data_IF_420738455654
#
_entry.id   IF_420738455654
#
_cell.length_a   1.000
_cell.length_b   1.000
_cell.length_c   1.000
_cell.angle_alpha   90.00
_cell.angle_beta   90.00
_cell.angle_gamma   90.00
#
_symmetry.space_group_name_H-M   'P 1'
#
loop_
_entity.id
_entity.type
_entity.pdbx_description
1 polymer ?
#
# COMPACT_ATOMS: atom_id res chain seq x y z
N UNK A 1 -30.55 -0.80 -3.05
CA UNK A 1 -29.69 -1.57 -3.45
C UNK A 1 -28.67 -2.07 -4.78
N UNK A 2 -29.64 -3.35 -4.74
CA UNK A 2 -29.07 -4.04 -5.85
C UNK A 2 -29.17 -2.89 -7.40
N UNK A 3 -30.24 -2.30 -7.44
CA UNK A 3 -29.87 -1.45 -9.03
C UNK A 3 -29.06 -0.26 -8.92
N UNK A 4 -28.53 0.30 -7.67
CA UNK A 4 -27.35 1.50 -7.26
C UNK A 4 -26.12 0.29 -7.56
N UNK A 5 -26.03 -0.48 -7.24
CA UNK A 5 -24.77 -1.32 -6.93
C UNK A 5 -24.73 -1.78 -8.62
N UNK A 6 -25.67 -2.27 -9.25
CA UNK A 6 -24.99 -2.14 -10.86
C UNK A 6 -24.81 -1.07 -11.57
N UNK A 7 -25.80 0.30 -11.50
CA UNK A 7 -25.48 1.48 -11.72
C UNK A 7 -23.92 2.06 -11.89
N UNK A 8 -23.71 1.52 -10.04
CA UNK A 8 -22.02 1.94 -9.82
C UNK A 8 -21.10 0.96 -10.66
N UNK A 9 -21.28 -0.22 -10.89
CA UNK A 9 -20.29 -1.45 -11.44
C UNK A 9 -20.66 -0.71 -13.08
N UNK A 10 -21.72 -0.14 -13.61
CA UNK A 10 -21.55 0.34 -15.09
C UNK A 10 -20.74 1.41 -15.17
N UNK A 11 -20.72 2.14 -13.96
CA UNK A 11 -19.90 3.27 -14.09
C UNK A 11 -18.11 2.81 -14.00
N UNK A 12 -18.39 2.43 -13.16
CA UNK A 12 -16.77 1.55 -12.88
C UNK A 12 -15.87 0.53 -14.49
N UNK A 13 -16.87 0.41 -15.09
CA UNK A 13 -16.89 -0.27 -16.17
C UNK A 13 -16.32 0.88 -17.40
N UNK A 14 -17.09 1.81 -17.25
CA UNK A 14 -16.85 3.18 -18.43
C UNK A 14 -15.42 3.80 -17.93
N UNK A 15 -15.31 3.90 -16.27
CA UNK A 15 -14.06 4.30 -16.20
C UNK A 15 -12.99 3.59 -16.26
N UNK A 16 -12.97 2.52 -16.35
CA UNK A 16 -11.51 1.61 -16.59
C UNK A 16 -11.58 1.56 -18.09
N UNK A 17 -12.45 1.97 -18.92
CA UNK A 17 -13.08 1.92 -20.34
C UNK A 17 -11.79 3.41 -20.88
N UNK A 18 -12.34 4.16 -20.37
CA UNK A 18 -11.57 5.76 -20.05
C UNK A 18 -10.46 5.94 -19.88
N UNK A 19 -9.83 5.38 -18.62
CA UNK A 19 -8.47 5.35 -18.18
C UNK A 19 -7.69 4.30 -19.34
N UNK A 20 -8.33 3.02 -19.84
CA UNK A 20 -7.00 2.06 -20.71
C UNK A 20 -7.10 3.23 -21.80
N UNK A 21 -8.09 3.47 -22.45
CA UNK A 21 -8.30 4.84 -23.68
C UNK A 21 -7.47 5.89 -23.90
N UNK A 22 -7.47 6.28 -22.24
CA UNK A 22 -6.53 7.68 -22.11
C UNK A 22 -4.57 7.01 -21.94
N UNK A 23 -4.66 5.72 -21.28
CA UNK A 23 -3.30 5.59 -21.41
C UNK A 23 -2.74 5.02 -22.60
N UNK A 24 -3.24 4.40 -23.56
CA UNK A 24 -3.50 4.22 -25.05
C UNK A 24 -3.74 5.29 -26.34
N UNK A 25 -3.71 6.40 -25.40
CA UNK A 25 -3.92 7.99 -26.11
C UNK A 25 -2.62 8.13 -25.75
N UNK A 26 -2.18 8.51 -24.82
CA UNK A 26 -1.08 8.68 -24.75
C UNK A 26 0.52 8.56 -25.28
N UNK A 27 0.45 6.88 -25.54
CA UNK A 27 1.17 5.76 -26.02
C UNK A 27 1.13 5.96 -27.21
N UNK A 28 0.00 6.07 -28.43
CA UNK A 28 0.10 6.27 -29.69
C UNK A 28 0.69 7.64 -29.75
N UNK A 29 0.15 8.36 -29.45
CA UNK A 29 0.78 10.46 -29.60
C UNK A 29 2.33 9.82 -29.44
N UNK A 30 2.73 9.06 -28.28
CA UNK A 30 4.52 9.34 -28.20
C UNK A 30 5.60 8.74 -29.53
N UNK A 31 5.87 9.72 -29.02
CA UNK A 31 7.04 8.93 -30.38
C UNK A 31 7.55 7.86 -30.32
N UNK A 32 8.43 7.60 -31.49
CA UNK A 32 9.00 6.21 -32.01
C UNK A 32 9.61 5.26 -30.78
N UNK A 33 10.50 5.85 -30.55
CA UNK A 33 11.50 6.30 -29.13
C UNK A 33 10.57 5.67 -27.85
N UNK A 34 9.76 6.31 -27.30
CA UNK A 34 8.83 5.99 -26.50
C UNK A 34 8.21 4.55 -26.62
N UNK A 35 7.34 4.39 -28.13
CA UNK A 35 6.96 3.59 -28.23
C UNK A 35 7.66 2.24 -28.36
N UNK A 36 8.78 1.93 -28.27
CA UNK A 36 9.71 1.13 -28.41
C UNK A 36 10.21 0.63 -26.84
N UNK A 37 10.32 1.85 -25.90
CA UNK A 37 10.37 1.57 -24.55
C UNK A 37 9.46 0.90 -24.23
N UNK A 38 7.86 0.94 -24.01
CA UNK A 38 6.85 0.08 -24.00
C UNK A 38 6.77 -1.47 -23.87
N UNK A 39 7.49 -1.77 -25.33
CA UNK A 39 7.40 -2.83 -26.29
C UNK A 39 8.96 -3.48 -25.33
N UNK A 40 10.07 -2.94 -24.53
CA UNK A 40 10.85 -3.52 -23.64
C UNK A 40 10.90 -4.42 -22.55
N UNK A 41 11.17 -5.54 -22.07
CA UNK A 41 10.75 -6.37 -21.30
C UNK A 41 11.73 -6.21 -20.17
N UNK A 42 11.37 -5.60 -19.16
CA UNK A 42 12.04 -5.41 -17.86
C UNK A 42 12.01 -5.97 -16.52
N UNK A 43 10.97 -7.27 -16.95
CA UNK A 43 11.19 -8.63 -16.07
C UNK A 43 12.31 -9.27 -15.46
N UNK A 44 13.82 -8.81 -16.48
CA UNK A 44 14.72 -8.98 -15.71
C UNK A 44 15.43 -8.33 -14.62
N UNK A 45 14.89 -6.81 -14.90
CA UNK A 45 15.38 -5.67 -14.45
C UNK A 45 14.93 -5.38 -12.56
N UNK A 46 13.99 -6.09 -12.53
CA UNK A 46 13.09 -6.23 -11.04
C UNK A 46 13.90 -6.90 -10.22
N UNK A 47 14.72 -7.75 -10.56
CA UNK A 47 15.35 -8.60 -9.65
C UNK A 47 16.90 -8.34 -10.05
N UNK A 48 17.40 -8.63 -8.48
CA UNK A 48 18.24 -8.22 -7.56
C UNK A 48 19.14 -9.10 -7.45
N UNK A 49 20.65 -9.33 -7.84
CA UNK A 49 21.25 -10.57 -6.89
C UNK A 49 22.40 -9.25 -6.21
N UNK A 50 21.81 -9.22 -4.53
CA UNK A 50 22.96 -8.23 -3.91
C UNK A 50 23.51 -9.52 -3.38
N UNK A 51 24.99 -9.21 -3.45
CA UNK A 51 25.97 -9.78 -2.13
C UNK A 51 25.61 -8.92 -1.32
N UNK A 52 24.98 -10.08 -0.24
CA UNK A 52 25.03 -9.68 1.36
C UNK A 52 25.87 -10.00 2.31
N UNK A 53 26.42 -9.00 3.12
CA UNK A 53 27.51 -9.14 3.44
C UNK A 53 27.11 -9.82 5.08
N UNK A 54 27.98 -10.80 5.44
CA UNK A 54 28.11 -11.74 6.95
C UNK A 54 27.32 -10.74 8.05
N UNK A 55 27.72 -9.53 8.78
CA UNK A 55 26.90 -8.72 8.89
C UNK A 55 25.77 -8.29 9.38
N UNK A 56 24.64 -8.92 8.03
CA UNK A 56 23.39 -8.73 8.23
C UNK A 56 22.75 -9.65 8.66
N UNK A 57 23.62 -10.58 8.74
CA UNK A 57 23.01 -11.94 9.86
C UNK A 57 23.02 -10.98 11.52
N UNK A 58 24.17 -10.44 11.97
CA UNK A 58 24.11 -10.15 13.17
C UNK A 58 23.42 -9.38 13.56
N UNK A 59 23.04 -7.87 12.43
CA UNK A 59 22.18 -6.82 12.37
C UNK A 59 20.38 -7.79 12.72
N UNK A 60 20.25 -8.57 11.91
CA UNK A 60 19.05 -9.26 11.69
C UNK A 60 18.62 -9.81 13.59
N UNK A 61 19.68 -10.75 13.83
CA UNK A 61 19.65 -11.05 15.20
C UNK A 61 19.32 -9.85 16.60
N UNK A 62 20.05 -8.81 16.21
CA UNK A 62 20.10 -7.75 16.77
C UNK A 62 18.57 -7.10 16.40
N UNK A 63 18.36 -6.61 15.83
CA UNK A 63 16.77 -6.23 15.42
C UNK A 63 15.79 -6.91 16.16
N UNK A 64 15.93 -8.29 15.66
CA UNK A 64 14.81 -9.06 16.82
C UNK A 64 15.30 -9.09 17.59
N UNK A 65 15.90 -9.04 18.39
CA UNK A 65 16.10 -8.89 19.80
C UNK A 65 15.77 -8.04 20.45
N UNK A 66 15.65 -6.69 19.95
CA UNK A 66 15.21 -5.53 19.98
C UNK A 66 14.06 -5.36 20.25
N UNK A 67 13.16 -6.00 19.02
CA UNK A 67 12.01 -5.90 18.87
C UNK A 67 11.15 -6.97 20.43
N UNK A 68 11.66 -7.88 20.60
CA UNK A 68 11.49 -9.00 21.13
C UNK A 68 11.33 -7.97 22.56
N UNK A 69 12.75 -7.22 23.25
CA UNK A 69 12.87 -6.77 24.60
C UNK A 69 11.84 -5.26 24.39
N UNK A 70 11.62 -5.04 23.42
CA UNK A 70 10.69 -3.31 23.41
C UNK A 70 9.09 -4.33 23.63
N UNK A 71 8.81 -5.63 23.09
CA UNK A 71 7.48 -5.97 23.25
C UNK A 71 7.52 -6.65 24.62
N UNK A 72 8.36 -7.28 25.08
CA UNK A 72 7.86 -7.90 26.80
C UNK A 72 8.29 -6.61 27.83
N UNK A 73 9.41 -5.44 27.36
CA UNK A 73 8.94 -4.69 28.47
C UNK A 73 7.80 -3.63 28.45
N UNK A 74 6.91 -3.56 27.17
CA UNK A 74 5.73 -3.03 26.70
C UNK A 74 4.19 -3.80 27.48
N UNK A 75 4.34 -4.68 26.87
CA UNK A 75 3.25 -5.53 27.09
C UNK A 75 3.38 -6.63 27.94
N UNK A 76 4.70 -7.47 28.07
CA UNK A 76 4.99 -8.50 28.91
C UNK A 76 4.05 -9.51 29.29
N UNK A 77 3.05 -10.01 29.89
CA UNK A 77 2.39 -11.10 30.00
C UNK A 77 0.91 -10.97 29.23
N UNK A 78 0.68 -9.60 28.88
CA UNK A 78 -0.48 -8.96 28.34
C UNK A 78 -0.31 -9.56 26.88
N UNK A 79 0.95 -9.98 26.25
CA UNK A 79 1.32 -10.55 25.18
C UNK A 79 0.34 -11.86 24.69
N UNK A 80 -0.05 -12.58 25.93
CA UNK A 80 -0.65 -13.70 26.17
C UNK A 80 -1.93 -14.04 26.07
N UNK A 81 -2.54 -13.16 26.89
CA UNK A 81 -4.15 -12.49 27.11
C UNK A 81 -4.13 -11.42 27.92
N UNK A 82 -5.33 -10.91 27.36
CA UNK A 82 -5.78 -9.25 28.15
C UNK A 82 -6.91 -9.01 27.65
N UNK A 83 -7.81 -8.11 28.64
CA UNK A 83 -9.49 -8.32 27.95
C UNK A 83 -9.38 -7.11 27.23
N UNK A 84 -8.25 -6.08 27.15
CA UNK A 84 -8.43 -4.64 26.32
C UNK A 84 -7.90 -5.27 24.91
N UNK A 85 -8.70 -4.92 23.85
CA UNK A 85 -7.85 -4.42 22.53
C UNK A 85 -6.24 -4.09 22.33
N UNK A 86 -6.96 -2.52 23.03
CA UNK A 86 -5.63 -1.67 23.30
C UNK A 86 -5.82 -1.39 24.22
N UNK A 87 -4.96 -1.54 25.04
CA UNK A 87 -4.21 -1.75 26.55
C UNK A 87 -3.50 -0.27 26.29
N UNK A 88 -4.41 0.45 27.66
CA UNK A 88 -3.60 1.93 27.88
C UNK A 88 -2.08 1.89 28.26
N UNK A 89 -0.69 1.96 27.30
CA UNK A 89 0.19 2.01 27.88
C UNK A 89 0.77 3.09 28.45
N UNK A 90 1.86 3.50 29.01
CA UNK A 90 2.65 4.54 29.64
C UNK A 90 3.82 4.40 28.60
N UNK A 91 4.26 3.73 28.18
CA UNK A 91 5.41 3.82 27.26
C UNK A 91 4.94 3.56 25.50
N UNK A 92 4.15 4.30 25.00
CA UNK A 92 3.52 4.45 23.37
C UNK A 92 4.72 4.52 22.75
N UNK A 93 6.23 5.32 22.97
CA UNK A 93 6.79 5.34 22.25
C UNK A 93 7.92 4.39 21.91
N UNK A 94 8.02 3.31 22.84
CA UNK A 94 8.70 1.96 22.59
C UNK A 94 7.58 0.68 21.83
N UNK A 95 6.25 1.21 21.72
CA UNK A 95 5.90 0.11 20.78
C UNK A 95 6.00 0.75 19.45
N UNK A 96 6.15 2.15 18.98
CA UNK A 96 6.32 2.74 17.97
C UNK A 96 7.34 1.93 17.43
N UNK A 97 8.64 2.07 18.29
CA UNK A 97 10.28 1.85 17.75
C UNK A 97 9.85 0.38 17.71
N UNK A 98 9.13 -0.44 18.73
CA UNK A 98 9.09 -2.29 18.01
C UNK A 98 8.61 -2.44 16.49
N UNK A 99 7.75 -1.51 16.40
CA UNK A 99 7.09 -1.75 15.14
C UNK A 99 8.20 -1.20 13.55
N UNK A 100 8.40 0.18 13.85
CA UNK A 100 9.40 0.33 12.66
C UNK A 100 10.70 -0.43 13.03
N UNK A 101 11.34 -1.17 14.19
CA UNK A 101 12.41 -1.85 14.09
C UNK A 101 12.43 -3.15 13.39
N UNK A 102 10.85 -4.22 13.53
CA UNK A 102 10.15 -4.95 12.68
C UNK A 102 9.70 -4.59 11.25
N UNK A 103 9.44 -3.60 10.64
CA UNK A 103 9.42 -3.33 9.53
C UNK A 103 10.89 -3.52 8.88
N UNK A 104 11.69 -2.97 9.79
CA UNK A 104 12.95 -2.81 8.81
C UNK A 104 14.02 -4.26 8.67
N UNK A 105 13.38 -5.11 10.24
CA UNK A 105 13.84 -6.03 10.82
C UNK A 105 13.05 -7.02 9.19
N UNK A 106 12.10 -6.91 9.27
CA UNK A 106 11.51 -8.22 7.96
C UNK A 106 12.42 -7.94 6.30
N UNK A 107 12.87 -6.65 6.26
CA UNK A 107 13.54 -6.38 4.83
C UNK A 107 14.67 -6.71 4.97
N UNK A 108 15.35 -6.55 5.96
CA UNK A 108 16.84 -7.47 6.42
C UNK A 108 16.55 -8.79 6.56
N UNK A 109 15.96 -9.45 7.04
CA UNK A 109 15.64 -10.99 7.29
C UNK A 109 15.01 -11.55 5.76
N UNK A 110 14.18 -10.42 5.01
CA UNK A 110 14.23 -11.26 3.40
C UNK A 110 15.67 -11.09 2.84
N UNK A 111 16.34 -9.87 2.90
CA UNK A 111 17.73 -10.14 2.40
C UNK A 111 18.87 -11.46 2.62
N UNK A 112 18.60 -11.85 4.15
CA UNK A 112 19.50 -12.73 4.81
C UNK A 112 18.67 -14.53 4.52
N UNK A 113 17.30 -14.25 3.75
CA UNK A 113 16.80 -15.20 3.30
C UNK A 113 17.78 -16.33 2.48
N UNK A 114 18.42 -15.70 1.66
CA UNK A 114 19.52 -16.09 0.83
C UNK A 114 20.50 -16.83 0.87
N UNK A 115 20.91 -16.39 1.71
CA UNK A 115 22.42 -16.91 2.79
C UNK A 115 22.46 -17.89 3.58
N UNK A 116 20.84 -17.69 4.60
CA UNK A 116 20.32 -18.82 5.86
C UNK A 116 19.30 -18.97 6.14
N UNK A 117 18.77 -19.76 4.92
CA UNK A 117 17.22 -18.91 4.92
C UNK A 117 16.19 -20.36 6.37
N UNK A 118 17.44 -20.45 7.12
CA UNK A 118 16.37 -21.45 8.43
C UNK A 118 16.84 -20.31 9.44
N UNK A 119 17.84 -19.41 9.43
CA UNK A 119 17.65 -18.55 10.67
C UNK A 119 17.25 -17.50 10.25
N UNK A 120 16.89 -17.04 8.92
CA UNK A 120 15.74 -16.10 8.37
C UNK A 120 14.69 -16.01 8.99
N UNK A 121 13.93 -17.91 8.45
CA UNK A 121 12.26 -18.56 8.99
C UNK A 121 12.51 -18.09 10.25
N UNK A 122 13.28 -18.73 11.01
CA UNK A 122 12.84 -18.54 12.54
C UNK A 122 13.04 -17.52 12.79
N UNK A 123 13.80 -16.22 13.01
CA UNK A 123 14.03 -14.82 13.51
C UNK A 123 12.30 -14.28 12.45
N UNK A 124 11.88 -14.40 10.96
CA UNK A 124 10.99 -13.42 11.07
C UNK A 124 9.60 -14.17 11.79
N UNK A 125 9.67 -15.50 12.00
CA UNK A 125 8.48 -16.23 12.87
C UNK A 125 8.46 -15.30 14.30
N UNK A 126 9.52 -15.65 14.79
CA UNK A 126 9.43 -15.06 16.37
C UNK A 126 9.06 -13.12 15.60
N UNK A 127 9.62 -12.62 15.44
CA UNK A 127 9.25 -11.13 15.13
C UNK A 127 7.58 -11.59 14.76
N UNK A 128 7.06 -12.11 13.99
CA UNK A 128 5.64 -12.44 13.67
C UNK A 128 4.68 -12.52 14.34
N UNK A 129 5.14 -13.65 15.79
CA UNK A 129 4.52 -14.05 16.58
C UNK A 129 3.93 -12.57 17.97
N UNK A 130 5.38 -11.89 17.88
CA UNK A 130 5.23 -10.68 18.80
C UNK A 130 4.22 -9.86 18.15
N UNK A 131 3.91 -9.36 17.14
CA UNK A 131 3.31 -8.70 16.38
C UNK A 131 1.91 -9.31 16.15
N UNK A 132 1.58 -10.45 16.06
CA UNK A 132 0.61 -10.79 16.40
C UNK A 132 -0.15 -11.10 17.61
N UNK A 133 0.69 -11.24 18.16
CA UNK A 133 0.25 -10.83 19.87
C UNK A 133 -0.10 -9.59 20.35
N UNK A 134 -0.62 -8.71 18.97
CA UNK A 134 -0.56 -7.61 20.03
C UNK A 134 -1.95 -7.37 18.73
N UNK A 135 -2.52 -7.96 18.10
CA UNK A 135 -3.65 -8.09 17.06
C UNK A 135 -3.74 -7.24 16.13
N UNK A 136 -2.39 -6.79 15.35
CA UNK A 136 -2.54 -5.37 14.82
C UNK A 136 -1.74 -5.76 13.22
N UNK A 137 -2.27 -4.93 12.48
CA UNK A 137 -2.62 -5.45 11.13
C UNK A 137 -0.47 -4.66 10.68
N UNK A 138 -0.32 -4.38 11.25
CA UNK A 138 1.40 -4.30 10.91
C UNK A 138 1.89 -5.86 10.73
N UNK A 139 1.34 -6.82 11.21
CA UNK A 139 2.32 -8.01 10.68
C UNK A 139 1.84 -8.58 9.68
N UNK A 140 0.63 -8.40 8.92
CA UNK A 140 0.69 -8.60 7.42
C UNK A 140 1.53 -7.52 6.58
N UNK A 141 2.06 -6.13 6.96
CA UNK A 141 3.02 -5.67 6.65
C UNK A 141 4.32 -6.20 6.40
N UNK A 142 4.87 -6.39 8.00
CA UNK A 142 5.94 -7.07 7.81
C UNK A 142 6.28 -8.56 7.23
N UNK A 143 5.19 -9.45 7.19
CA UNK A 143 5.18 -10.50 5.78
C UNK A 143 5.21 -10.17 4.51
N UNK A 144 4.60 -9.26 4.20
CA UNK A 144 4.47 -8.65 3.28
C UNK A 144 5.55 -7.94 2.20
N UNK A 145 6.14 -7.10 2.99
CA UNK A 145 7.90 -7.23 3.09
C UNK A 145 8.87 -8.07 2.96
N UNK A 146 9.04 -8.84 3.90
CA UNK A 146 9.46 -9.77 3.66
C UNK A 146 9.71 -10.95 2.73
N UNK A 147 8.32 -11.21 2.72
CA UNK A 147 7.79 -12.25 1.01
C UNK A 147 8.64 -11.52 0.00
N UNK A 148 8.35 -10.17 -0.22
CA UNK A 148 8.74 -9.32 -1.29
C UNK A 148 9.59 -9.29 -1.75
N UNK A 149 10.92 -9.20 -0.42
CA UNK A 149 12.05 -9.42 -0.78
C UNK A 149 13.09 -10.13 -0.83
N UNK A 150 12.31 -11.25 -0.67
CA UNK A 150 12.31 -12.64 -1.00
C UNK A 150 12.31 -13.21 -2.36
N UNK A 151 11.30 -12.68 -2.76
CA UNK A 151 11.16 -12.70 -4.28
C UNK A 151 11.87 -12.04 -5.03
N UNK A 152 12.33 -10.48 -5.03
CA UNK A 152 13.27 -9.69 -5.49
C UNK A 152 14.18 -10.28 -5.21
N UNK A 153 14.71 -11.18 -4.52
CA UNK A 153 16.41 -11.89 -4.66
C UNK A 153 16.41 -12.97 -5.09
N UNK A 154 14.80 -13.41 -5.22
CA UNK A 154 15.33 -15.30 -5.60
C UNK A 154 15.14 -15.51 -7.14
N UNK A 155 15.08 -14.02 -8.32
CA UNK A 155 15.47 -13.98 -9.31
C UNK A 155 14.09 -14.38 -10.36
N UNK A 156 14.15 -13.81 -11.45
CA UNK A 156 12.77 -14.17 -12.77
C UNK A 156 12.51 -15.62 -12.96
N UNK A 157 11.67 -16.31 -11.98
CA UNK A 157 11.20 -17.96 -12.32
C UNK A 157 9.91 -17.81 -12.52
N UNK A 158 9.45 -18.63 -12.71
CA UNK A 158 8.20 -19.45 -12.69
C UNK A 158 7.91 -19.41 -11.83
N UNK A 159 8.34 -20.45 -10.88
CA UNK A 159 8.31 -20.72 -9.50
C UNK A 159 8.50 -19.94 -8.31
N UNK A 160 9.37 -18.88 -8.65
CA UNK A 160 9.39 -17.85 -7.99
C UNK A 160 7.85 -16.89 -7.68
N UNK A 161 7.56 -16.58 -9.19
CA UNK A 161 6.19 -16.11 -9.25
C UNK A 161 5.03 -16.58 -8.64
N UNK A 162 4.88 -18.12 -8.35
CA UNK A 162 3.99 -18.86 -8.47
C UNK A 162 3.80 -18.90 -6.89
N UNK A 163 5.24 -18.79 -6.16
CA UNK A 163 5.34 -18.53 -4.64
C UNK A 163 5.06 -17.29 -3.84
N UNK A 164 4.99 -16.57 -4.99
CA UNK A 164 5.28 -15.05 -4.30
C UNK A 164 3.96 -14.92 -4.72
N UNK A 165 2.72 -15.25 -5.60
CA UNK A 165 1.68 -14.89 -5.21
C UNK A 165 0.69 -15.79 -4.56
N UNK A 166 1.03 -17.05 -4.19
CA UNK A 166 0.72 -17.72 -2.69
C UNK A 166 0.79 -17.48 -1.46
N UNK A 167 1.94 -16.39 -1.67
CA UNK A 167 2.62 -15.65 -0.21
C UNK A 167 1.21 -14.73 0.19
N UNK A 168 0.96 -13.96 -1.16
CA UNK A 168 0.04 -12.90 -1.37
C UNK A 168 -1.34 -13.12 -0.60
N UNK A 169 -1.81 -14.23 -1.07
CA UNK A 169 -2.83 -14.91 -0.93
C UNK A 169 -3.08 -15.30 0.43
N UNK A 170 -2.14 -16.09 0.96
CA UNK A 170 -2.18 -16.19 2.18
C UNK A 170 -1.51 -15.34 3.52
N UNK A 171 -1.17 -14.23 3.36
CA UNK A 171 -1.15 -12.65 3.35
C UNK A 171 -2.10 -12.27 4.17
N UNK A 172 -3.14 -12.51 2.75
CA UNK A 172 -4.05 -11.07 2.92
C UNK A 172 -5.79 -12.13 3.45
N UNK A 173 -5.45 -13.29 3.71
CA UNK A 173 -6.10 -14.10 4.36
C UNK A 173 -5.78 -14.10 5.83
N UNK A 174 -4.70 -14.01 6.07
CA UNK A 174 -4.19 -13.69 7.35
C UNK A 174 -4.60 -12.02 8.16
N UNK A 175 -4.13 -11.23 6.93
CA UNK A 175 -4.75 -10.20 7.53
C UNK A 175 -6.19 -9.93 7.68
N UNK A 176 -7.01 -10.59 6.81
CA UNK A 176 -8.72 -10.50 7.47
C UNK A 176 -9.22 -11.37 8.14
N UNK A 177 -8.33 -12.67 8.97
CA UNK A 177 -8.14 -13.33 10.14
C UNK A 177 -8.12 -12.35 11.32
N UNK A 178 -6.63 -11.45 11.10
CA UNK A 178 -6.52 -10.35 12.09
C UNK A 178 -7.70 -9.07 12.16
N UNK A 179 -8.34 -8.98 11.31
CA UNK A 179 -8.99 -8.19 11.34
C UNK A 179 -10.43 -8.87 12.23
N UNK A 180 -10.61 -9.92 11.85
CA UNK A 180 -12.09 -10.47 12.84
C UNK A 180 -11.27 -10.70 14.21
N UNK A 181 -10.17 -10.77 14.57
CA UNK A 181 -9.63 -11.01 15.99
C UNK A 181 -10.29 -10.00 16.80
N UNK A 182 -10.77 -8.73 16.37
CA UNK A 182 -11.00 -7.47 17.20
C UNK A 182 -11.94 -7.46 17.82
N UNK A 183 -13.06 -8.26 17.30
CA UNK A 183 -14.18 -8.59 18.04
C UNK A 183 -14.47 -9.66 19.03
N UNK A 184 -13.51 -10.16 19.46
CA UNK A 184 -13.42 -10.78 20.56
C UNK A 184 -13.30 -10.25 21.96
N UNK A 185 -13.60 -10.72 22.66
CA UNK A 185 -13.98 -10.20 24.44
C UNK A 185 -12.38 -10.44 24.88
N UNK A 186 -11.37 -11.69 24.08
CA UNK A 186 -10.29 -11.83 25.01
C UNK A 186 -9.06 -11.58 23.61
N UNK A 187 -8.23 -10.83 23.65
CA UNK A 187 -6.60 -11.01 22.94
C UNK A 187 -5.44 -11.55 23.69
N UNK A 188 -5.03 -11.54 22.78
CA UNK A 188 -3.43 -11.98 22.99
C UNK A 188 -3.25 -13.58 22.19
N UNK A 189 -1.51 -13.83 22.40
CA UNK A 189 -1.70 -15.11 21.52
C UNK A 189 -2.91 -16.56 21.85
N UNK A 190 -2.69 -16.62 23.15
CA UNK A 190 -3.71 -17.65 23.20
C UNK A 190 -5.02 -17.66 22.96
N UNK A 191 -6.30 -16.82 23.19
CA UNK A 191 -7.36 -16.42 22.49
C UNK A 191 -7.18 -16.41 21.12
N UNK A 192 -6.43 -15.62 20.49
CA UNK A 192 -6.22 -16.23 19.14
C UNK A 192 -6.07 -16.96 18.53
N UNK A 193 -5.07 -18.08 19.14
CA UNK A 193 -5.01 -19.02 19.09
C UNK A 193 -6.34 -20.30 18.73
N UNK A 194 -6.65 -19.95 20.21
CA UNK A 194 -7.81 -20.91 20.42
C UNK A 194 -8.89 -20.77 19.91
N UNK A 195 -9.61 -19.75 19.44
CA UNK A 195 -10.32 -19.06 18.44
C UNK A 195 -10.71 -20.01 17.05
N UNK A 196 -9.65 -20.56 16.56
CA UNK A 196 -9.40 -21.53 15.78
C UNK A 196 -9.74 -22.85 15.79
N UNK A 197 -9.88 -23.17 17.11
CA UNK A 197 -10.24 -24.43 17.65
C UNK A 197 -12.03 -24.31 18.33
N UNK A 198 -12.37 -23.15 18.25
CA UNK A 198 -13.40 -23.21 19.41
C UNK A 198 -14.94 -23.57 18.13
N UNK A 199 -15.51 -24.36 18.62
CA UNK A 199 -16.76 -24.49 17.93
C UNK A 199 -17.92 -23.78 17.94
N UNK A 200 -17.66 -22.86 18.46
CA UNK A 200 -18.94 -21.32 18.74
C UNK A 200 -18.01 -20.45 17.87
N UNK A 201 -17.38 -20.37 17.24
CA UNK A 201 -15.98 -19.32 16.55
C UNK A 201 -16.71 -18.53 14.98
N UNK A 202 -18.14 -17.79 15.06
CA UNK A 202 -18.03 -17.32 13.78
C UNK A 202 -17.07 -16.76 12.97
N UNK A 203 -15.51 -17.20 13.57
CA UNK A 203 -13.60 -16.54 12.52
C UNK A 203 -14.11 -17.06 11.41
N UNK A 204 -14.90 -18.30 10.77
CA UNK A 204 -14.32 -18.07 9.36
C UNK A 204 -15.56 -17.66 8.35
N UNK A 205 -16.31 -17.10 9.48
CA UNK A 205 -17.58 -16.85 8.56
C UNK A 205 -17.10 -15.01 8.29
N UNK A 206 -16.70 -14.84 9.81
CA UNK A 206 -15.95 -13.61 9.65
C UNK A 206 -15.14 -13.03 8.59
N UNK A 207 -14.10 -14.03 8.60
CA UNK A 207 -12.84 -14.24 7.64
C UNK A 207 -12.72 -14.00 6.70
N UNK A 208 -13.90 -15.01 6.21
CA UNK A 208 -14.53 -14.61 4.12
C UNK A 208 -15.54 -13.52 4.08
N UNK A 209 -15.78 -12.86 5.28
CA UNK A 209 -17.06 -11.67 5.35
C UNK A 209 -15.53 -10.58 5.12
N UNK A 210 -14.44 -10.51 5.94
CA UNK A 210 -13.47 -9.54 5.70
C UNK A 210 -12.57 -9.98 4.45
N UNK A 211 -12.73 -10.77 3.66
CA UNK A 211 -11.81 -10.84 2.52
C UNK A 211 -12.84 -10.49 1.42
N UNK A 212 -14.02 -10.52 1.26
CA UNK A 212 -15.10 -10.24 0.68
C UNK A 212 -15.78 -8.69 0.65
N UNK A 213 -15.52 -8.04 1.78
CA UNK A 213 -15.74 -6.70 2.39
C UNK A 213 -14.01 -6.14 1.68
N UNK A 214 -13.17 -6.71 2.08
CA UNK A 214 -12.19 -5.65 1.25
C UNK A 214 -12.18 -5.77 0.21
N UNK A 215 -12.61 -6.19 -0.57
CA UNK A 215 -12.70 -6.20 -2.45
C UNK A 215 -13.80 -5.20 -2.96
N UNK A 216 -15.10 -5.55 -1.91
CA UNK A 216 -16.69 -5.28 -2.53
C UNK A 216 -16.71 -3.46 -1.51
N UNK A 217 -16.28 -3.51 -1.00
CA UNK A 217 -16.47 -2.14 0.09
C UNK A 217 -16.43 -0.80 -0.81
N UNK A 218 -15.35 -0.71 -0.97
CA UNK A 218 -14.64 0.26 -2.32
C UNK A 218 -16.18 0.50 -3.23
N UNK A 219 -16.94 -0.40 -3.28
CA UNK A 219 -18.35 -0.15 -4.64
C UNK A 219 -19.59 0.03 -3.61
N UNK A 220 -19.82 -0.77 -2.25
CA UNK A 220 -20.92 0.11 -1.16
C UNK A 220 -20.77 1.57 -1.05
N UNK A 221 -19.29 1.82 -0.71
CA UNK A 221 -19.26 3.25 0.08
C UNK A 221 -18.95 4.23 -1.34
N UNK A 222 -18.69 4.01 -2.60
CA UNK A 222 -19.07 4.51 -3.73
C UNK A 222 -20.52 4.97 -4.10
N UNK A 223 -21.38 3.36 -3.71
CA UNK A 223 -22.78 3.34 -3.91
C UNK A 223 -23.28 4.89 -3.18
N UNK A 224 -22.91 4.71 -1.97
CA UNK A 224 -23.82 5.58 -1.11
C UNK A 224 -23.32 6.91 -1.54
N UNK A 225 -21.87 7.59 -1.85
CA UNK A 225 -21.35 8.70 -1.70
C UNK A 225 -22.19 9.10 -3.01
N UNK A 226 -22.35 8.79 -3.94
CA UNK A 226 -23.50 8.72 -5.19
C UNK A 226 -24.96 9.56 -4.82
N UNK A 227 -25.45 8.60 -3.80
CA UNK A 227 -27.14 8.39 -3.04
C UNK A 227 -26.58 10.23 -2.63
N UNK A 228 -25.74 10.50 -1.72
CA UNK A 228 -25.67 11.08 -0.41
C UNK A 228 -24.84 12.60 -1.45
N UNK A 229 -23.84 12.53 -1.82
CA UNK A 229 -22.83 13.70 -2.33
C UNK A 229 -23.82 14.85 -3.23
N UNK A 230 -23.59 15.97 -3.18
CA UNK A 230 -23.85 17.12 -3.51
C UNK A 230 -22.80 17.12 -5.07
N UNK A 231 -23.63 17.29 -6.33
CA UNK A 231 -22.93 17.65 -7.47
C UNK A 231 -22.15 19.00 -7.64
N UNK A 232 -21.16 19.38 -7.02
CA UNK A 232 -20.34 20.59 -6.48
C UNK A 232 -19.10 20.58 -7.28
N UNK A 233 -18.90 21.47 -8.20
CA UNK A 233 -18.22 21.98 -8.89
C UNK A 233 -16.92 22.77 -8.17
N UNK A 234 -17.18 23.28 -7.03
CA UNK A 234 -16.77 23.52 -6.26
C UNK A 234 -15.57 22.95 -5.08
N UNK A 235 -16.58 21.62 -4.65
CA UNK A 235 -15.76 20.59 -3.97
C UNK A 235 -14.81 19.78 -4.88
N UNK A 236 -14.87 19.60 -6.51
CA UNK A 236 -13.99 19.05 -7.32
C UNK A 236 -12.54 20.02 -7.53
N UNK A 237 -12.58 21.30 -7.60
CA UNK A 237 -11.88 22.68 -7.44
C UNK A 237 -10.76 22.41 -5.71
N UNK A 238 -11.51 22.73 -5.05
CA UNK A 238 -10.75 22.50 -3.69
C UNK A 238 -10.18 21.14 -3.66
N UNK A 239 -10.81 20.05 -4.08
CA UNK A 239 -10.42 18.80 -3.84
C UNK A 239 -8.87 18.40 -4.83
N UNK A 240 -8.67 18.97 -5.97
CA UNK A 240 -7.92 19.03 -7.25
C UNK A 240 -7.09 19.87 -6.96
N UNK A 241 -6.76 21.36 -5.60
CA UNK A 241 -6.22 22.13 -5.76
C UNK A 241 -4.88 21.31 -4.83
N UNK A 242 -3.55 21.41 -5.81
CA UNK A 242 -2.41 21.05 -4.94
C UNK A 242 -1.87 21.94 -4.10
N UNK A 243 -2.14 23.16 -3.91
CA UNK A 243 -2.17 23.74 -2.21
C UNK A 243 -2.86 23.33 -0.97
N UNK A 244 -2.19 24.02 0.09
CA UNK A 244 -2.40 23.59 1.27
C UNK A 244 -3.65 23.82 1.53
N UNK A 245 -4.41 22.97 2.26
CA UNK A 245 -5.86 22.69 2.77
C UNK A 245 -6.47 23.66 3.34
N UNK A 246 -5.61 24.94 3.56
CA UNK A 246 -6.18 25.76 4.85
C UNK A 246 -6.20 26.88 3.60
N UNK A 247 -5.06 27.18 2.49
CA UNK A 247 -5.34 27.94 1.74
C UNK A 247 -6.57 27.59 0.15
N UNK A 248 -7.28 26.77 0.65
CA UNK A 248 -8.35 26.79 -0.81
C UNK A 248 -9.75 25.93 0.03
N UNK A 249 -9.62 26.48 1.86
CA UNK A 249 -11.12 26.17 1.99
C UNK A 249 -11.13 24.96 2.70
N UNK A 250 -10.69 23.38 2.70
CA UNK A 250 -10.93 22.54 2.67
C UNK A 250 -10.96 22.24 3.86
N UNK A 251 -10.76 22.46 5.07
CA UNK A 251 -11.79 22.32 6.43
C UNK A 251 -13.23 22.56 6.70
N UNK A 252 -13.66 23.83 5.56
CA UNK A 252 -15.18 23.52 5.34
C UNK A 252 -15.84 22.64 4.66
N UNK A 253 -15.09 22.33 3.38
CA UNK A 253 -15.63 21.52 2.17
C UNK A 253 -15.04 19.87 2.98
N UNK A 254 -14.39 19.87 3.84
CA UNK A 254 -14.31 18.27 4.40
C UNK A 254 -15.41 17.61 5.39
N UNK A 255 -16.30 18.67 5.92
CA UNK A 255 -17.04 18.00 6.34
C UNK A 255 -18.48 17.74 6.09
N UNK A 256 -18.75 18.32 4.55
CA UNK A 256 -19.33 18.23 4.02
C UNK A 256 -19.61 16.42 3.16
N UNK A 257 -17.82 16.49 3.16
CA UNK A 257 -17.83 15.56 2.31
C UNK A 257 -17.93 14.34 3.20
N UNK A 258 -18.03 13.35 3.71
CA UNK A 258 -18.55 12.47 4.53
C UNK A 258 -19.80 11.88 4.63
N UNK A 259 -19.62 10.74 4.66
CA UNK A 259 -20.83 9.99 4.56
C UNK A 259 -21.10 9.36 6.14
N UNK A 260 -20.27 9.50 7.04
CA UNK A 260 -20.46 9.04 8.35
C UNK A 260 -19.37 10.06 9.19
N UNK A 261 -19.33 10.26 10.81
CA UNK A 261 -17.91 10.93 11.28
C UNK A 261 -16.66 10.22 10.88
N UNK A 262 -16.51 8.42 10.38
CA UNK A 262 -15.22 7.74 10.14
C UNK A 262 -15.35 8.03 8.61
N UNK A 263 -16.17 7.66 7.87
CA UNK A 263 -16.07 7.04 6.39
C UNK A 263 -16.03 8.60 5.69
N UNK A 264 -15.43 8.77 5.02
CA UNK A 264 -14.67 9.85 3.76
C UNK A 264 -16.35 9.02 2.47
N UNK A 265 -16.59 10.31 1.84
CA UNK A 265 -17.08 9.63 0.29
C UNK A 265 -15.53 9.49 -0.13
N UNK A 266 -16.11 8.49 -1.31
CA UNK A 266 -14.48 8.13 -2.08
C UNK A 266 -14.57 8.86 -3.03
N UNK A 267 -13.08 8.45 -3.68
CA UNK A 267 -12.59 9.74 -5.12
C UNK A 267 -13.70 8.86 -6.37
N UNK A 268 -14.20 7.82 -6.32
CA UNK A 268 -15.27 7.28 -7.68
C UNK A 268 -16.39 8.31 -6.92
N UNK A 269 -16.67 7.88 -6.15
CA UNK A 269 -18.23 8.69 -5.75
C UNK A 269 -18.16 10.16 -5.46
N UNK A 270 -17.24 10.40 -5.74
CA UNK A 270 -17.27 11.95 -5.65
C UNK A 270 -17.40 12.31 -7.43
N UNK A 271 -16.53 11.63 -8.12
CA UNK A 271 -16.35 11.84 -9.10
C UNK A 271 -17.54 11.23 -10.49
N UNK A 272 -18.38 10.25 -9.82
CA UNK A 272 -19.77 9.62 -10.43
C UNK A 272 -20.02 10.26 -10.11
N UNK A 273 -20.38 11.19 -8.99
CA UNK A 273 -21.60 12.04 -8.71
C UNK A 273 -22.12 13.40 -9.71
N UNK A 274 -20.54 13.77 -10.32
CA UNK A 274 -20.46 14.64 -11.41
C UNK A 274 -21.11 14.59 -12.72
N UNK A 275 -21.70 13.12 -13.26
CA UNK A 275 -22.19 12.27 -14.29
C UNK A 275 -20.97 11.89 -15.43
N UNK A 276 -21.44 11.33 -16.37
CA UNK A 276 -20.81 10.41 -17.14
C UNK A 276 -19.78 11.34 -18.03
N UNK A 277 -19.82 12.41 -18.47
CA UNK A 277 -19.18 13.23 -19.12
C UNK A 277 -17.89 13.59 -18.47
N UNK A 278 -17.82 14.30 -17.22
CA UNK A 278 -16.95 14.39 -16.53
C UNK A 278 -16.31 12.94 -16.08
N UNK A 279 -16.92 11.68 -15.27
CA UNK A 279 -16.03 10.98 -15.38
C UNK A 279 -15.31 10.22 -16.20
N UNK A 280 -15.81 10.30 -17.62
CA UNK A 280 -14.85 9.76 -19.27
C UNK A 280 -13.65 10.70 -19.12
N UNK A 281 -14.03 11.92 -19.00
CA UNK A 281 -12.76 12.84 -19.09
C UNK A 281 -11.60 12.80 -18.21
N UNK A 282 -12.52 12.92 -16.56
CA UNK A 282 -11.40 12.36 -15.79
C UNK A 282 -10.82 11.22 -15.69
N UNK A 283 -11.13 9.95 -16.13
CA UNK A 283 -10.66 8.89 -16.15
C UNK A 283 -9.40 8.96 -17.03
N UNK A 284 -9.60 9.48 -18.21
CA UNK A 284 -8.70 9.43 -19.23
C UNK A 284 -8.06 10.35 -18.92
N UNK A 285 -8.00 11.70 -18.34
CA UNK A 285 -6.83 12.25 -17.74
C UNK A 285 -5.80 11.95 -17.13
N UNK A 286 -6.60 10.47 -15.94
CA UNK A 286 -5.77 9.63 -14.95
C UNK A 286 -5.14 8.72 -15.94
N UNK A 287 -5.76 7.64 -17.16
CA UNK A 287 -5.16 7.35 -17.72
C UNK A 287 -3.43 7.78 -18.75
N UNK A 288 -3.96 8.81 -19.02
CA UNK A 288 -2.83 9.51 -20.23
C UNK A 288 -1.66 9.84 -18.61
N UNK A 289 -1.52 10.15 -17.40
CA UNK A 289 -0.98 10.17 -16.58
C UNK A 289 -0.29 9.22 -16.10
N UNK A 290 -0.85 7.93 -16.06
CA UNK A 290 -0.15 6.94 -15.62
C UNK A 290 0.67 6.22 -16.68
N UNK A 291 0.15 6.70 -17.77
CA UNK A 291 0.75 6.24 -19.12
C UNK A 291 2.38 7.43 -19.20
N UNK A 292 2.25 8.45 -18.70
CA UNK A 292 2.91 9.37 -18.32
C UNK A 292 4.51 9.05 -17.86
N UNK A 293 3.80 8.28 -15.98
CA UNK A 293 4.43 7.72 -15.03
C UNK A 293 5.29 6.26 -15.36
N UNK A 294 4.33 5.59 -16.33
CA UNK A 294 4.91 4.15 -16.51
C UNK A 294 6.29 4.28 -17.54
N UNK A 295 6.03 5.44 -18.58
CA UNK A 295 7.52 5.94 -19.42
C UNK A 295 8.89 6.17 -18.42
N UNK A 296 8.30 7.07 -17.05
CA UNK A 296 9.46 7.43 -16.42
C UNK A 296 10.22 6.15 -15.55
N UNK A 297 9.13 5.42 -15.01
CA UNK A 297 9.37 4.09 -14.18
C UNK A 297 10.11 3.49 -15.37
N UNK A 298 9.84 3.04 -16.55
CA UNK A 298 10.86 2.50 -17.16
C UNK A 298 12.04 2.73 -17.88
N UNK A 299 12.57 3.78 -17.99
CA UNK A 299 13.66 4.87 -18.21
C UNK A 299 14.13 4.78 -16.80
N UNK A 300 13.80 4.42 -15.17
CA UNK A 300 14.86 4.72 -14.38
C UNK A 300 14.98 3.13 -14.23
N UNK A 301 14.06 2.07 -14.80
CA UNK A 301 14.80 0.70 -14.50
C UNK A 301 15.73 0.51 -15.57
N UNK A 302 15.57 1.18 -16.58
CA UNK A 302 16.65 0.80 -17.77
C UNK A 302 17.99 1.44 -16.85
N UNK A 303 17.76 2.81 -16.74
CA UNK A 303 19.18 2.70 -16.43
C UNK A 303 19.53 2.48 -14.51
N UNK A 304 19.05 1.90 -14.21
CA UNK A 304 19.38 1.12 -13.13
C UNK A 304 18.91 1.37 -11.83
N UNK A 305 18.19 2.89 -12.04
CA UNK A 305 17.97 3.74 -11.30
C UNK A 305 16.59 2.66 -10.43
N UNK A 306 16.69 1.35 -9.90
CA UNK A 306 15.81 0.53 -9.54
C UNK A 306 14.93 1.44 -8.49
N UNK A 307 15.29 1.85 -7.45
CA UNK A 307 14.37 2.60 -6.45
C UNK A 307 13.64 3.31 -6.59
N UNK A 308 14.29 4.49 -7.54
CA UNK A 308 13.46 5.40 -7.92
C UNK A 308 12.10 4.60 -8.73
N UNK A 309 12.64 3.81 -9.30
CA UNK A 309 11.50 3.30 -9.79
C UNK A 309 10.79 2.69 -9.44
N UNK A 310 10.53 1.81 -8.02
CA UNK A 310 9.61 1.18 -7.00
C UNK A 310 8.85 1.91 -6.75
N UNK A 311 9.56 3.51 -6.18
CA UNK A 311 9.10 4.64 -5.29
C UNK A 311 7.95 4.86 -6.26
N UNK A 312 8.05 5.29 -7.26
CA UNK A 312 6.95 5.67 -8.31
C UNK A 312 5.90 4.45 -8.63
N UNK A 313 6.24 3.60 -8.28
CA UNK A 313 5.18 2.71 -8.68
C UNK A 313 4.37 2.28 -7.28
N UNK A 314 4.91 2.46 -6.46
CA UNK A 314 4.24 2.10 -4.86
C UNK A 314 3.47 3.63 -4.62
N UNK A 315 3.87 4.75 -4.65
CA UNK A 315 2.90 5.79 -4.63
C UNK A 315 1.79 6.15 -5.53
N UNK A 316 1.83 5.86 -7.17
CA UNK A 316 0.78 5.01 -7.88
C UNK A 316 -0.17 4.13 -7.79
N UNK A 317 0.36 3.22 -7.57
CA UNK A 317 0.06 1.70 -6.21
C UNK A 317 -1.27 2.65 -5.23
N UNK A 318 -0.75 3.29 -4.18
CA UNK A 318 -1.24 4.01 -3.41
C UNK A 318 -2.60 4.86 -3.62
N UNK A 319 -2.29 5.67 -4.79
CA UNK A 319 -3.67 6.30 -5.56
C UNK A 319 -4.39 5.40 -5.91
N UNK A 320 -4.80 4.23 -6.28
CA UNK A 320 -5.50 3.15 -6.80
C UNK A 320 -6.22 2.71 -5.52
N UNK A 321 -5.24 2.23 -5.00
CA UNK A 321 -5.80 1.87 -3.05
C UNK A 321 -7.02 2.89 -2.75
N UNK A 322 -6.25 4.08 -2.29
CA UNK A 322 -6.92 5.37 -2.18
C UNK A 322 -8.20 6.04 -2.63
N UNK A 323 -8.07 5.60 -3.75
CA UNK A 323 -9.30 5.59 -4.79
C UNK A 323 -10.33 5.38 -4.31
N UNK A 324 -10.56 3.72 -3.66
CA UNK A 324 -11.83 3.41 -3.32
C UNK A 324 -12.23 4.00 -1.73
N UNK A 325 -11.38 4.32 -1.40
CA UNK A 325 -11.64 4.36 0.40
C UNK A 325 -11.69 6.27 1.10
N UNK A 326 -11.35 6.79 0.14
CA UNK A 326 -10.99 8.21 1.16
C UNK A 326 -11.39 9.19 -0.28
N UNK A 327 -11.26 10.26 0.48
CA UNK A 327 -11.65 11.56 -0.97
C UNK A 327 -10.90 11.59 -1.90
N UNK A 328 -11.42 12.41 -2.49
CA UNK A 328 -10.68 12.86 -3.81
C UNK A 328 -9.77 13.37 -3.42
N UNK A 329 -9.30 14.29 -2.68
CA UNK A 329 -8.02 15.16 -2.20
C UNK A 329 -6.97 14.37 -1.56
N UNK A 330 -7.57 13.90 -0.74
CA UNK A 330 -6.63 12.44 -0.44
C UNK A 330 -6.22 11.22 -1.05
N UNK A 331 -6.54 11.14 -2.19
CA UNK A 331 -6.57 10.62 -3.23
C UNK A 331 -5.34 10.90 -3.84
N UNK A 332 -6.08 12.01 -4.75
CA UNK A 332 -4.96 12.58 -5.49
C UNK A 332 -3.89 13.42 -5.35
N UNK A 333 -3.44 13.58 -3.69
CA UNK A 333 -2.37 14.20 -3.60
C UNK A 333 -1.15 12.57 -3.73
N UNK A 334 -1.62 11.90 -3.85
CA UNK A 334 -0.13 10.61 -4.36
C UNK A 334 -0.14 11.21 -5.88
N UNK A 335 -0.79 10.96 -6.85
CA UNK A 335 -0.13 11.81 -7.65
C UNK A 335 0.92 13.26 -7.91
N UNK A 336 -0.01 14.41 -6.85
CA UNK A 336 1.07 15.29 -6.95
C UNK A 336 2.41 15.01 -6.02
N UNK A 337 2.39 14.17 -5.36
CA UNK A 337 4.16 13.70 -4.33
C UNK A 337 4.82 12.78 -5.54
N UNK A 338 4.31 12.55 -6.33
CA UNK A 338 5.00 11.61 -7.96
C UNK A 338 5.16 12.90 -8.56
N UNK A 339 4.44 14.02 -9.04
CA UNK A 339 4.85 14.75 -9.58
C UNK A 339 6.69 15.87 -8.84
N UNK A 340 5.73 15.83 -7.54
CA UNK A 340 7.12 16.72 -6.51
C UNK A 340 8.88 15.55 -6.44
N UNK A 341 8.31 14.46 -6.14
CA UNK A 341 9.58 13.49 -6.03
C UNK A 341 10.42 13.47 -7.57
N UNK A 342 9.29 13.46 -8.92
CA UNK A 342 10.11 13.76 -10.28
C UNK A 342 10.85 15.46 -10.56
N UNK A 343 9.89 16.28 -9.93
CA UNK A 343 10.66 17.51 -9.86
C UNK A 343 11.91 17.36 -9.49
N UNK A 344 11.94 16.55 -7.48
CA UNK A 344 12.67 16.92 -7.14
C UNK A 344 14.13 16.20 -7.55
N UNK A 345 13.88 15.65 -8.46
CA UNK A 345 14.69 14.16 -9.10
C UNK A 345 15.64 14.77 -9.94
N UNK A 346 14.92 15.67 -10.80
CA UNK A 346 15.45 16.58 -11.82
C UNK A 346 15.81 17.50 -11.73
N UNK A 347 15.47 18.57 -10.37
CA UNK A 347 16.00 19.97 -9.41
C UNK A 347 17.59 19.06 -9.73
N UNK A 348 17.57 18.53 -8.61
CA UNK A 348 18.93 17.59 -8.38
C UNK A 348 20.12 17.04 -9.07
N UNK A 349 19.61 16.40 -10.62
CA UNK A 349 20.20 16.06 -11.15
C UNK A 349 20.79 17.48 -12.08
N UNK A 350 19.95 18.73 -12.09
CA UNK A 350 20.28 19.71 -12.72
C UNK A 350 21.98 20.47 -11.88
N UNK A 351 21.48 20.90 -10.25
CA UNK A 351 22.48 21.19 -9.64
C UNK A 351 23.43 20.25 -9.95
N UNK A 352 23.82 18.69 -9.37
CA UNK A 352 24.80 18.36 -9.82
C UNK A 352 25.80 18.23 -10.79
N UNK A 353 25.14 19.21 -12.09
CA UNK A 353 25.82 19.39 -13.32
C UNK A 353 26.57 20.77 -12.88
N UNK A 354 26.09 21.36 -12.36
CA UNK A 354 26.93 22.96 -11.87
C UNK A 354 28.01 22.84 -10.78
N UNK A 355 28.28 21.79 -10.42
CA UNK A 355 29.15 21.63 -8.99
C UNK A 355 30.28 21.04 -9.68
N UNK A 356 31.04 22.08 -9.35
CA UNK A 356 32.39 21.67 -9.99
C UNK A 356 33.20 20.38 -9.85
N UNK A 357 33.43 19.66 -10.60
CA UNK A 357 34.08 18.53 -10.56
C UNK A 357 35.56 18.57 -10.15
N UNK A 358 35.75 18.31 -9.12
CA UNK A 358 37.44 18.27 -8.53
C UNK A 358 37.79 17.49 -9.77
N UNK A 359 39.34 18.35 -10.09
CA UNK A 359 40.13 17.36 -11.32
C UNK A 359 40.88 16.44 -10.09
N UNK A 360 40.26 14.95 -10.04
CA UNK A 360 41.51 14.11 -9.54
C UNK A 360 42.59 14.40 -10.91
N UNK A 361 43.45 15.18 -9.68
CA UNK A 361 45.14 14.86 -10.05
C UNK A 361 45.38 13.34 -9.71
#
# INVERSE_FOLDING_TARGET
MAKDFWSVLNMYLIANIAFIFGFLLYHQVSTPKIRNLYKSDLNHKLFTKYIIPEYFIKIAYTLTLLVVVCYLFTYGKLLLVREDYIPEFENKFLITIAKVISLIGSIILGLVHNKNKYSSWFLIVVITAFTFATGSRITFLILMLYFLTIFQMSGNTKKNKLRFLFQIVISFVFLSYLISLRQLKEHGVVPYIATLFSEDSDIIESVAFNIYYSFIFGVFATARTIREADPNWYYMYVSLNPLPGSMVGWPEVAENLKLTKFMPFTLHGQVFKMGYSFLVFFFLLIGSLFSFFEKKIRKFLINDKKRTAVLFTLILSLFIFYSFEYHLRSAFRYIYYAYFVLLSVYFFQSLWRYIPKKKTQ
#
